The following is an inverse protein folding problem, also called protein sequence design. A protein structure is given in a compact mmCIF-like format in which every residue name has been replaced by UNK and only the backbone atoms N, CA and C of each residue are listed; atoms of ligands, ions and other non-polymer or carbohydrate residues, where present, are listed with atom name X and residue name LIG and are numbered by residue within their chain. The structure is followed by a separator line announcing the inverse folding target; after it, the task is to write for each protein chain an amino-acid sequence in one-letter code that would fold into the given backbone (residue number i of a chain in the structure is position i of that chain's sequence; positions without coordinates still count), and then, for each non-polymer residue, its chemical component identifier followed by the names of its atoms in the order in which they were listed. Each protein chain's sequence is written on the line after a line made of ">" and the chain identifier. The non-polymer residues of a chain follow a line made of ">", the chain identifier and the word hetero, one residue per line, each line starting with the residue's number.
data_IF_057636824278
#
_entry.id   IF_057636824278
#
_cell.length_a   1.000
_cell.length_b   1.000
_cell.length_c   1.000
_cell.angle_alpha   90.00
_cell.angle_beta   90.00
_cell.angle_gamma   90.00
#
_symmetry.space_group_name_H-M   'P 1'
#
loop_
_entity.id
_entity.type
_entity.pdbx_description
1 polymer ?
#
# COMPACT_ATOMS: atom_id res chain seq x y z
N UNK A 1 7.84 -14.96 -7.71
CA UNK A 1 9.05 -13.64 -6.93
C UNK A 1 9.37 -14.80 -5.92
N UNK A 2 11.10 -14.38 -5.33
CA UNK A 2 11.71 -14.68 -4.49
C UNK A 2 11.12 -16.33 -3.69
N UNK A 3 9.90 -16.11 -3.10
CA UNK A 3 9.39 -17.26 -2.40
C UNK A 3 8.75 -18.22 -2.73
N UNK A 4 8.24 -17.95 -4.73
CA UNK A 4 8.25 -19.29 -5.47
C UNK A 4 9.22 -19.86 -5.82
N UNK A 5 10.01 -19.14 -6.15
CA UNK A 5 11.30 -19.99 -6.20
C UNK A 5 12.63 -20.65 -5.59
N UNK A 6 12.55 -19.99 -4.27
CA UNK A 6 13.34 -20.73 -3.30
C UNK A 6 12.49 -20.68 -1.61
N UNK A 7 12.32 -21.87 -1.89
CA UNK A 7 11.91 -22.26 -0.55
C UNK A 7 12.86 -22.23 0.65
N UNK A 8 13.85 -21.83 0.55
CA UNK A 8 15.10 -22.13 1.86
C UNK A 8 15.45 -20.86 2.20
N UNK A 9 14.41 -19.88 1.62
CA UNK A 9 14.51 -18.09 1.82
C UNK A 9 13.76 -18.16 3.19
N UNK A 10 14.13 -17.82 4.21
CA UNK A 10 13.33 -17.39 5.06
C UNK A 10 12.91 -15.91 5.20
N UNK A 11 11.69 -14.88 5.31
CA UNK A 11 11.23 -14.05 4.90
C UNK A 11 10.46 -13.73 6.35
N UNK A 12 10.95 -12.58 7.36
CA UNK A 12 10.48 -11.86 8.45
C UNK A 12 10.21 -10.54 7.08
N UNK A 13 8.47 -9.96 7.71
CA UNK A 13 8.13 -8.67 7.16
C UNK A 13 8.29 -7.91 8.49
N UNK A 14 8.70 -6.67 9.34
CA UNK A 14 8.46 -6.03 10.42
C UNK A 14 7.29 -4.86 10.10
N UNK A 15 6.49 -4.84 10.45
CA UNK A 15 5.26 -3.26 10.14
C UNK A 15 5.10 -2.98 11.68
N UNK A 16 5.13 -2.00 11.53
CA UNK A 16 4.75 -1.01 12.83
C UNK A 16 3.12 -0.71 13.33
N UNK A 17 2.57 -1.00 12.15
CA UNK A 17 1.04 -1.17 12.34
C UNK A 17 0.53 -2.17 13.07
N UNK A 18 -0.89 -1.80 13.48
CA UNK A 18 -1.40 -3.12 14.37
C UNK A 18 -2.33 -4.43 13.06
N UNK A 19 -2.12 -3.86 12.30
CA UNK A 19 -2.76 -4.80 11.10
C UNK A 19 -2.01 -3.80 9.83
N UNK A 20 -1.62 -5.40 8.74
CA UNK A 20 -1.01 -4.73 7.28
C UNK A 20 -2.97 -4.25 6.68
N UNK A 21 -2.54 -3.07 5.51
CA UNK A 21 -3.34 -2.27 5.32
C UNK A 21 -4.54 -1.03 6.00
N UNK A 22 -4.15 -1.39 7.17
CA UNK A 22 -4.98 -0.31 7.99
C UNK A 22 -3.63 0.68 9.55
N UNK A 23 -4.30 1.99 9.21
CA UNK A 23 -4.66 2.82 8.23
C UNK A 23 -4.46 2.78 7.10
N UNK A 24 -5.30 2.77 6.19
CA UNK A 24 -4.69 2.70 4.35
C UNK A 24 -4.44 4.86 4.11
N UNK A 25 -3.30 4.45 3.73
CA UNK A 25 -3.17 6.04 3.35
C UNK A 25 -2.64 5.80 2.08
N UNK A 26 -2.95 5.68 0.62
CA UNK A 26 -2.78 5.69 -0.63
C UNK A 26 -4.15 4.75 -1.28
N UNK A 27 -4.00 5.75 -2.93
CA UNK A 27 -4.93 5.30 -3.69
C UNK A 27 -4.91 3.52 -3.80
N UNK A 28 -6.63 3.42 -4.17
CA UNK A 28 -6.50 2.00 -4.06
C UNK A 28 -6.52 1.91 -6.02
N UNK A 29 -6.24 2.56 -6.32
CA UNK A 29 -6.41 2.53 -8.25
C UNK A 29 -5.03 1.76 -8.96
N UNK A 30 -5.11 0.96 -9.53
CA UNK A 30 -4.56 0.13 -10.46
C UNK A 30 -4.70 0.21 -12.23
N UNK A 31 -4.34 1.04 -12.79
CA UNK A 31 -3.80 1.42 -13.85
C UNK A 31 -4.12 0.51 -15.02
N UNK A 32 -2.58 -0.21 -14.85
CA UNK A 32 -2.53 -1.14 -15.82
C UNK A 32 -2.94 -2.50 -15.07
N UNK A 33 -3.89 -2.70 -15.10
CA UNK A 33 -4.78 -3.94 -14.54
C UNK A 33 -4.25 -5.26 -15.77
N UNK A 34 -3.90 -5.13 -16.87
CA UNK A 34 -3.57 -6.32 -18.12
C UNK A 34 -2.35 -6.58 -17.48
N UNK A 35 -1.59 -5.66 -17.28
CA UNK A 35 -0.23 -6.09 -16.25
C UNK A 35 0.10 -7.09 -14.88
N UNK A 36 -0.77 -7.01 -14.11
CA UNK A 36 -0.49 -6.90 -12.65
C UNK A 36 -1.82 -8.00 -12.41
N UNK A 37 -2.89 -7.55 -12.80
CA UNK A 37 -4.15 -8.61 -12.00
C UNK A 37 -3.58 -10.30 -12.72
N UNK A 38 -3.34 -10.71 -13.69
CA UNK A 38 -2.42 -12.45 -13.84
C UNK A 38 -1.88 -12.94 -12.77
N UNK A 39 -0.84 -11.77 -12.41
CA UNK A 39 -0.11 -12.36 -10.98
C UNK A 39 -0.36 -12.01 -9.96
N UNK A 40 -1.59 -11.03 -9.89
CA UNK A 40 -2.29 -10.90 -8.37
C UNK A 40 -2.88 -12.54 -8.22
N UNK A 41 -3.63 -12.71 -9.13
CA UNK A 41 -4.59 -14.03 -9.64
C UNK A 41 -3.64 -15.17 -8.99
N UNK A 42 -2.95 -15.54 -9.70
CA UNK A 42 -1.74 -16.12 -9.13
C UNK A 42 -0.68 -16.36 -8.15
N UNK A 43 -1.22 -15.68 -7.13
CA UNK A 43 -0.72 -14.90 -5.75
C UNK A 43 -2.61 -15.24 -5.12
N UNK A 44 -3.26 -15.82 -5.24
CA UNK A 44 -4.23 -16.05 -4.68
C UNK A 44 -5.19 -14.95 -4.00
N UNK A 45 -5.14 -13.82 -4.64
CA UNK A 45 -5.90 -12.70 -4.70
C UNK A 45 -7.14 -13.30 -5.55
N UNK A 46 -8.45 -13.08 -4.48
CA UNK A 46 -9.40 -14.51 -5.24
C UNK A 46 -10.23 -13.32 -5.99
N UNK A 47 -10.76 -14.01 -7.21
CA UNK A 47 -11.92 -13.11 -7.64
C UNK A 47 -12.85 -12.27 -6.80
N UNK A 48 -13.08 -12.86 -5.58
CA UNK A 48 -13.75 -11.74 -5.10
C UNK A 48 -13.51 -10.67 -4.58
N UNK A 49 -12.01 -9.97 -4.66
CA UNK A 49 -11.44 -9.32 -4.56
C UNK A 49 -11.00 -8.57 -5.85
N UNK A 50 -11.13 -8.97 -7.18
CA UNK A 50 -11.06 -8.23 -8.34
C UNK A 50 -11.90 -7.21 -8.43
N UNK A 51 -11.04 -6.27 -7.85
CA UNK A 51 -11.86 -4.63 -7.94
C UNK A 51 -12.82 -3.91 -8.47
N UNK A 52 -13.29 -3.00 -8.25
CA UNK A 52 -14.11 -2.57 -10.00
C UNK A 52 -13.66 -2.17 -11.01
N UNK A 53 -13.67 -2.51 -12.24
CA UNK A 53 -13.31 -2.61 -13.63
C UNK A 53 -13.69 -0.59 -13.92
N UNK A 54 -13.19 -0.01 -14.29
CA UNK A 54 -13.47 1.41 -14.44
C UNK A 54 -13.88 1.14 -16.02
N UNK A 55 -14.73 2.52 -16.77
CA UNK A 55 -14.49 2.74 -18.52
C UNK A 55 -13.46 2.61 -18.62
N UNK A 56 -12.21 3.64 -18.37
CA UNK A 56 -10.82 3.49 -18.56
C UNK A 56 -9.67 2.05 -18.67
N UNK A 57 -10.58 0.92 -18.33
CA UNK A 57 -10.15 -0.27 -18.24
C UNK A 57 -9.20 -0.76 -16.69
N UNK A 58 -8.81 0.33 -16.10
CA UNK A 58 -8.69 0.20 -14.85
C UNK A 58 -9.05 -0.47 -14.30
N UNK A 59 -8.97 -1.10 -12.83
CA UNK A 59 -8.93 -1.70 -11.58
C UNK A 59 -9.04 -0.90 -10.54
N UNK A 60 -10.08 -0.57 -9.68
CA UNK A 60 -10.37 0.20 -8.48
C UNK A 60 -10.55 -0.75 -7.13
N UNK A 61 -9.89 -0.73 -5.95
CA UNK A 61 -9.70 -1.55 -4.95
C UNK A 61 -9.66 -0.77 -3.97
N UNK A 62 -10.45 -2.15 -3.12
CA UNK A 62 -10.60 -1.37 -1.47
C UNK A 62 -8.68 -1.50 -1.21
N UNK A 63 -7.85 -0.49 -1.28
CA UNK A 63 -6.74 -1.19 -1.03
C UNK A 63 -6.42 -1.76 0.04
N UNK A 64 -6.76 -1.24 1.47
CA UNK A 64 -6.58 -1.98 2.60
C UNK A 64 -6.70 -3.93 2.59
N UNK A 65 -7.79 -3.99 2.02
CA UNK A 65 -8.14 -5.48 1.96
C UNK A 65 -7.09 -6.37 0.80
N UNK A 66 -6.59 -5.54 -0.62
CA UNK A 66 -5.78 -5.97 -1.12
C UNK A 66 -4.57 -6.20 -0.07
N UNK A 67 -4.15 -5.51 0.39
CA UNK A 67 -2.40 -5.68 1.20
C UNK A 67 -2.98 -6.45 2.49
N UNK A 68 -4.09 -6.66 2.53
CA UNK A 68 -4.38 -7.77 3.98
C UNK A 68 -4.28 -9.06 3.11
N UNK A 69 -5.02 -9.37 1.45
CA UNK A 69 -5.15 -10.53 0.92
C UNK A 69 -3.66 -10.96 0.76
N UNK A 70 -2.75 -10.40 0.06
CA UNK A 70 -1.77 -10.28 0.01
C UNK A 70 -0.96 -11.05 1.39
N UNK A 71 -0.89 -10.41 2.37
CA UNK A 71 -0.05 -11.08 3.52
C UNK A 71 -0.84 -12.14 3.94
N UNK A 72 -1.82 -12.73 3.66
CA UNK A 72 -2.07 -14.13 4.23
C UNK A 72 -1.53 -14.72 2.89
N UNK A 73 -1.52 -14.47 2.10
CA UNK A 73 -0.84 -15.03 1.00
C UNK A 73 0.65 -15.18 1.32
N UNK A 74 1.20 -14.24 1.82
CA UNK A 74 2.67 -14.50 2.02
C UNK A 74 2.83 -15.66 3.58
N UNK A 75 2.05 -14.98 4.38
CA UNK A 75 1.85 -16.19 5.65
C UNK A 75 2.19 -17.96 5.01
N UNK A 76 1.02 -18.03 3.96
CA UNK A 76 0.33 -19.54 4.01
C UNK A 76 1.96 -20.24 3.08
N UNK A 77 2.60 -18.64 3.19
CA UNK A 77 3.97 -18.99 1.71
C UNK A 77 5.12 -19.25 2.62
N UNK A 78 5.08 -19.30 4.06
CA UNK A 78 6.03 -19.40 5.14
C UNK A 78 6.69 -17.72 5.73
N UNK A 79 5.96 -16.66 4.95
CA UNK A 79 6.43 -15.49 5.73
C UNK A 79 6.06 -14.99 6.69
N UNK A 80 7.35 -15.15 7.96
CA UNK A 80 7.05 -14.64 9.17
C UNK A 80 6.68 -12.97 9.27
N UNK A 81 5.32 -12.41 9.63
CA UNK A 81 4.85 -11.30 9.72
C UNK A 81 4.82 -10.95 11.33
N UNK A 82 5.82 -9.62 11.87
CA UNK A 82 5.99 -8.62 12.93
C UNK A 82 5.03 -7.82 12.96
N UNK A 83 3.95 -7.79 13.17
CA UNK A 83 3.02 -6.40 13.54
C UNK A 83 3.17 -5.67 14.88
N UNK A 84 2.86 -4.31 14.71
CA UNK A 84 3.15 -3.48 15.87
C UNK A 84 4.26 -3.51 16.30
N UNK A 85 5.21 -3.38 15.56
CA UNK A 85 6.72 -3.72 15.88
C UNK A 85 7.60 -2.85 14.85
N UNK A 86 8.38 -1.89 15.62
CA UNK A 86 9.02 -0.88 14.76
C UNK A 86 11.02 -1.22 14.63
N UNK A 87 11.90 -0.96 14.51
CA UNK A 87 13.11 -0.92 14.09
C UNK A 87 13.35 0.56 14.67
N UNK A 88 14.81 0.36 16.10
CA UNK A 88 14.43 0.96 16.78
C UNK A 88 16.30 1.38 15.97
N UNK A 89 16.87 0.48 16.04
CA UNK A 89 18.14 0.60 15.66
C UNK A 89 18.47 -0.47 14.57
N UNK A 90 19.10 0.08 13.58
CA UNK A 90 20.24 -0.83 12.69
C UNK A 90 21.31 -0.76 12.79
N UNK A 91 22.29 -2.07 12.82
CA UNK A 91 23.68 -2.31 12.64
C UNK A 91 23.71 -3.59 11.64
N UNK A 92 24.16 -2.96 10.59
CA UNK A 92 23.97 -3.68 9.30
C UNK A 92 22.62 -4.92 9.25
N UNK A 93 22.77 -6.28 9.30
CA UNK A 93 21.70 -7.16 9.17
C UNK A 93 21.21 -7.14 10.67
N UNK A 94 21.32 -6.49 11.77
CA UNK A 94 21.11 -6.85 12.94
C UNK A 94 20.26 -5.45 13.75
N UNK A 95 18.81 -5.60 13.64
CA UNK A 95 18.28 -4.75 14.08
C UNK A 95 17.30 -5.25 15.41
N UNK A 96 17.61 -3.96 16.13
CA UNK A 96 16.72 -3.50 17.52
C UNK A 96 15.31 -3.24 17.35
N UNK A 97 14.65 -3.85 17.86
CA UNK A 97 13.06 -4.18 17.63
C UNK A 97 12.34 -3.46 18.91
N UNK A 98 11.48 -2.94 18.96
CA UNK A 98 10.28 -2.76 20.10
C UNK A 98 8.91 -2.77 19.60
N UNK A 99 8.47 -3.71 20.34
CA UNK A 99 6.70 -3.90 20.12
C UNK A 99 6.13 -4.86 20.79
N UNK A 100 5.01 -5.15 20.12
CA UNK A 100 4.39 -6.37 20.51
C UNK A 100 4.62 -7.88 19.87
N UNK A 101 5.31 -7.71 18.46
CA UNK A 101 6.32 -9.03 17.32
C UNK A 101 7.24 -9.04 18.27
N UNK A 102 8.04 -10.45 18.60
CA UNK A 102 8.78 -11.37 19.70
C UNK A 102 9.96 -11.27 19.13
N UNK A 103 10.82 -11.22 20.37
CA UNK A 103 12.36 -10.54 20.23
C UNK A 103 12.80 -9.46 19.98
N UNK A 104 13.36 -8.97 21.30
CA UNK A 104 13.76 -7.25 21.03
C UNK A 104 14.63 -6.92 19.80
N UNK A 105 14.93 -8.01 19.28
CA UNK A 105 15.99 -8.22 18.40
C UNK A 105 15.75 -8.99 16.77
N UNK A 106 16.20 -8.67 16.14
CA UNK A 106 15.82 -9.56 14.66
C UNK A 106 17.59 -9.58 14.22
N UNK A 107 17.77 -10.79 13.82
CA UNK A 107 19.06 -10.55 12.80
C UNK A 107 18.79 -11.70 11.61
N UNK A 108 20.12 -11.60 10.36
CA UNK A 108 19.51 -12.31 9.04
C UNK A 108 20.42 -11.95 8.07
N UNK A 109 20.39 -12.15 7.14
CA UNK A 109 21.49 -12.08 6.14
C UNK A 109 21.48 -11.11 5.05
N UNK A 110 19.68 -10.09 4.96
CA UNK A 110 19.40 -8.66 3.94
C UNK A 110 18.61 -8.07 5.46
N UNK A 111 18.82 -6.92 5.27
CA UNK A 111 17.62 -6.38 5.61
C UNK A 111 17.56 -5.66 4.30
N UNK A 112 16.15 -5.29 3.83
CA UNK A 112 15.57 -4.45 2.99
C UNK A 112 15.07 -3.31 3.37
N UNK A 113 14.66 -1.92 3.33
CA UNK A 113 14.03 -1.07 3.96
C UNK A 113 13.05 -0.67 2.45
N UNK A 114 11.58 -0.80 2.99
CA UNK A 114 10.66 -0.90 1.57
C UNK A 114 9.72 0.43 2.04
N UNK A 115 10.06 1.01 1.44
CA UNK A 115 9.16 2.59 1.23
C UNK A 115 7.50 2.47 0.97
N UNK A 116 6.61 2.68 1.32
CA UNK A 116 5.01 2.28 0.81
C UNK A 116 5.19 3.17 -0.20
N UNK A 117 5.89 4.41 -0.91
CA UNK A 117 6.02 5.01 -1.85
C UNK A 117 6.95 5.75 -1.79
N UNK A 118 7.30 7.07 -2.81
CA UNK A 118 8.56 7.98 -2.68
C UNK A 118 7.80 9.31 -1.83
N UNK A 119 8.30 9.39 -0.79
CA UNK A 119 7.99 10.89 -0.64
C UNK A 119 8.43 12.02 -0.80
N UNK A 120 7.26 12.94 -1.29
CA UNK A 120 7.06 14.25 -1.93
C UNK A 120 6.81 15.92 -1.03
N UNK A 121 6.86 16.41 -1.87
CA UNK A 121 6.76 17.63 -0.90
C UNK A 121 4.77 18.30 -0.87
N UNK A 122 4.25 17.58 -2.17
CA UNK A 122 3.13 17.27 -2.35
C UNK A 122 1.83 16.56 -1.19
N UNK A 123 1.43 17.61 -0.86
CA UNK A 123 0.12 16.89 0.19
C UNK A 123 -1.07 16.54 0.32
N UNK A 124 -1.62 15.16 0.12
CA UNK A 124 -2.79 14.91 -0.89
C UNK A 124 -3.99 14.14 0.46
N UNK A 125 -5.00 14.55 -0.42
CA UNK A 125 -6.38 14.50 0.73
C UNK A 125 -7.53 13.09 -0.26
N UNK A 126 -7.29 11.79 0.36
CA UNK A 126 -7.82 11.20 0.07
C UNK A 126 -9.37 11.05 0.65
N UNK A 127 -9.91 10.83 0.06
CA UNK A 127 -11.77 10.68 0.59
C UNK A 127 -12.50 9.40 0.23
N UNK A 128 -12.85 8.89 1.15
CA UNK A 128 -14.04 7.66 1.10
C UNK A 128 -15.33 7.81 0.90
N UNK A 129 -16.45 7.98 0.22
CA UNK A 129 -17.60 8.30 0.36
C UNK A 129 -18.80 7.46 0.07
N UNK A 130 -19.81 7.27 0.54
CA UNK A 130 -21.06 6.35 0.00
C UNK A 130 -22.07 7.39 -1.25
N UNK A 131 -21.57 8.46 -1.65
CA UNK A 131 -21.85 8.97 -2.54
C UNK A 131 -20.96 9.45 -3.86
N UNK A 132 -20.94 9.77 -4.80
CA UNK A 132 -20.27 10.27 -5.79
C UNK A 132 -19.23 11.05 -5.54
N UNK A 133 -17.86 11.32 -5.81
CA UNK A 133 -17.17 12.43 -5.64
C UNK A 133 -16.45 13.04 -6.45
N UNK A 134 -16.17 14.15 -6.70
CA UNK A 134 -15.40 14.73 -7.93
C UNK A 134 -14.03 13.79 -8.53
N UNK A 135 -14.06 13.81 -9.39
CA UNK A 135 -12.78 12.82 -9.78
C UNK A 135 -12.52 11.49 -8.99
N UNK A 136 -13.41 11.37 -8.38
CA UNK A 136 -13.27 9.89 -7.97
C UNK A 136 -13.55 8.72 -8.85
N UNK A 137 -13.34 7.42 -8.20
CA UNK A 137 -13.71 6.25 -8.50
C UNK A 137 -15.00 4.97 -8.22
N UNK A 138 -15.92 4.90 -8.42
CA UNK A 138 -16.61 3.56 -7.87
C UNK A 138 -15.71 2.36 -6.96
N UNK A 139 -15.77 1.56 -6.18
CA UNK A 139 -14.53 0.85 -5.81
C UNK A 139 -15.68 -0.65 -5.45
N UNK A 140 -15.38 -1.45 -5.11
CA UNK A 140 -15.68 -3.07 -5.21
C UNK A 140 -16.91 -3.39 -3.92
N UNK A 141 -16.98 -2.32 -3.03
CA UNK A 141 -18.05 -2.16 -1.96
C UNK A 141 -18.72 -1.25 -2.24
N UNK A 142 -18.86 -0.66 -3.34
CA UNK A 142 -19.87 0.17 -3.92
C UNK A 142 -19.38 1.49 -3.49
N UNK A 143 -18.28 1.74 -2.51
CA UNK A 143 -18.21 3.55 -1.69
C UNK A 143 -17.57 3.95 -3.15
N UNK A 144 -17.22 5.36 -2.90
CA UNK A 144 -16.58 6.13 -3.74
C UNK A 144 -15.25 6.49 -3.14
N UNK A 145 -13.92 6.35 -3.89
CA UNK A 145 -12.83 6.92 -3.46
C UNK A 145 -12.49 8.07 -4.49
N UNK A 146 -11.80 8.89 -3.97
CA UNK A 146 -11.37 10.47 -4.62
C UNK A 146 -9.96 10.72 -3.96
N UNK A 147 -9.19 11.41 -4.64
CA UNK A 147 -7.72 11.88 -4.26
C UNK A 147 -7.06 13.34 -4.65
N UNK A 148 -6.87 14.59 -4.15
CA UNK A 148 -6.45 15.34 -4.54
C UNK A 148 -5.40 15.77 -4.00
N UNK A 149 -4.93 16.81 -4.25
CA UNK A 149 -3.39 17.46 -3.89
C UNK A 149 -3.77 18.85 -3.55
N UNK A 150 -3.56 18.91 -2.38
CA UNK A 150 -3.75 20.44 -1.45
C UNK A 150 -2.70 20.71 -1.19
N UNK A 151 -2.23 22.49 -1.61
CA UNK A 151 -1.15 22.94 -1.16
C UNK A 151 -1.28 23.27 0.67
N UNK A 152 0.27 23.40 0.97
CA UNK A 152 0.70 23.62 2.28
C UNK A 152 0.39 24.53 2.74
N UNK A 153 -0.02 25.60 1.69
CA UNK A 153 -0.36 26.99 2.59
C UNK A 153 -1.66 27.33 2.31
N UNK A 154 -2.41 26.65 2.10
CA UNK A 154 -4.13 26.66 1.85
C UNK A 154 -4.93 27.24 3.84
N UNK A 155 -4.59 28.95 3.90
CA UNK A 155 -5.37 29.65 4.76
C UNK A 155 -6.57 28.90 4.38
N UNK A 156 -7.33 29.46 5.84
CA UNK A 156 -9.02 29.04 6.43
C UNK A 156 -9.81 29.58 5.38
N UNK A 157 -9.88 30.34 4.13
CA UNK A 157 -10.62 31.36 3.25
C UNK A 157 -11.52 30.93 1.91
N UNK A 158 -10.59 29.42 1.33
CA UNK A 158 -10.92 28.77 0.08
C UNK A 158 -11.37 27.83 -0.21
N UNK A 159 -11.24 26.92 1.26
CA UNK A 159 -11.71 26.45 1.30
C UNK A 159 -13.33 25.44 1.49
N UNK A 160 -13.88 26.51 1.20
CA UNK A 160 -16.06 26.87 1.34
C UNK A 160 -16.51 26.07 0.72
N UNK A 161 -16.45 25.42 -0.66
CA UNK A 161 -17.29 24.79 -1.37
C UNK A 161 -17.73 23.50 -1.34
N UNK A 162 -16.25 23.01 -2.55
CA UNK A 162 -16.06 21.99 -3.33
C UNK A 162 -15.34 20.44 -2.22
N UNK A 163 -14.52 21.12 -1.21
CA UNK A 163 -13.95 20.59 0.05
C UNK A 163 -15.08 19.74 1.21
N UNK A 164 -16.00 21.06 1.24
CA UNK A 164 -17.08 20.96 2.15
C UNK A 164 -17.90 20.07 1.92
N UNK A 165 -18.52 20.25 0.86
CA UNK A 165 -19.58 19.23 0.72
C UNK A 165 -18.79 17.47 0.48
N UNK A 166 -17.79 17.30 0.08
CA UNK A 166 -17.60 15.71 -0.23
C UNK A 166 -17.06 14.82 0.95
N UNK A 167 -16.90 16.08 2.27
CA UNK A 167 -16.44 16.01 3.81
C UNK A 167 -17.78 15.66 4.35
N UNK A 168 -19.08 15.96 3.81
CA UNK A 168 -20.47 16.09 4.91
C UNK A 168 -20.75 14.61 4.45
N UNK A 169 -20.70 13.31 3.27
CA UNK A 169 -20.97 12.33 3.04
C UNK A 169 -19.91 11.41 3.34
N UNK A 170 -18.47 12.06 3.69
CA UNK A 170 -17.12 11.00 3.91
C UNK A 170 -17.22 10.04 4.61
N UNK A 171 -16.89 8.69 4.45
CA UNK A 171 -17.02 7.74 5.71
C UNK A 171 -15.72 7.77 6.13
N UNK A 172 -14.78 8.12 5.20
CA UNK A 172 -13.22 7.62 5.78
C UNK A 172 -12.54 9.30 4.91
N UNK A 173 -11.58 9.53 5.75
CA UNK A 173 -10.45 10.74 5.08
C UNK A 173 -9.43 10.54 5.46
N UNK A 174 -8.07 10.52 4.32
CA UNK A 174 -6.77 9.63 4.27
C UNK A 174 -5.88 11.05 4.16
N UNK A 175 -4.65 11.29 4.50
CA UNK A 175 -4.09 12.26 4.27
C UNK A 175 -2.54 11.59 4.98
N UNK A 176 -1.79 11.81 3.37
CA UNK A 176 -0.22 11.64 3.03
C UNK A 176 0.42 12.46 1.90
N UNK A 177 1.86 11.83 2.17
CA UNK A 177 2.93 13.32 1.42
C UNK A 177 3.06 11.80 0.75
N UNK A 178 3.21 12.31 -0.43
CA UNK A 178 3.99 11.13 -1.98
C UNK A 178 4.44 12.28 -2.78
N UNK A 179 5.32 11.98 -3.93
CA UNK A 179 6.09 12.73 -4.79
C UNK A 179 4.99 13.23 -5.95
N UNK A 180 3.86 12.26 -5.94
CA UNK A 180 2.78 11.83 -7.12
C UNK A 180 1.80 11.13 -7.00
N UNK A 181 0.73 11.14 -7.76
CA UNK A 181 -0.14 10.09 -7.20
C UNK A 181 0.08 8.53 -8.02
N UNK A 182 0.85 8.98 -9.33
CA UNK A 182 0.94 7.09 -9.76
C UNK A 182 1.97 6.60 -9.46
N UNK A 183 3.07 7.32 -8.40
CA UNK A 183 3.84 6.62 -7.02
C UNK A 183 3.13 6.12 -6.31
N UNK A 184 1.87 6.57 -5.59
CA UNK A 184 1.27 6.13 -4.42
C UNK A 184 0.25 4.69 -5.44
N UNK A 185 -0.14 5.16 -6.37
CA UNK A 185 -1.04 3.90 -6.90
C UNK A 185 -0.72 2.17 -6.53
N UNK A 186 -1.52 1.43 -6.77
CA UNK A 186 -1.05 0.01 -6.40
C UNK A 186 0.22 -0.44 -7.68
N UNK A 187 0.14 0.21 -8.74
CA UNK A 187 0.98 0.53 -9.93
C UNK A 187 2.35 0.49 -9.51
N UNK A 188 2.39 1.57 -8.85
CA UNK A 188 3.85 2.48 -8.32
C UNK A 188 4.14 1.69 -7.10
N UNK A 189 3.63 0.34 -6.48
CA UNK A 189 3.64 -0.19 -5.49
C UNK A 189 4.79 -1.31 -6.04
N UNK A 190 3.62 -1.90 -6.88
CA UNK A 190 4.02 -3.45 -7.99
C UNK A 190 5.58 -3.37 -8.37
N UNK A 191 5.57 -1.65 -9.10
CA UNK A 191 6.65 -1.80 -9.97
C UNK A 191 7.93 -1.53 -8.78
N UNK A 192 7.76 -0.59 -7.61
CA UNK A 192 8.98 -0.95 -6.74
C UNK A 192 9.20 -2.14 -6.09
N UNK A 193 8.23 -2.81 -5.97
CA UNK A 193 8.92 -4.14 -5.65
C UNK A 193 9.50 -5.20 -6.64
N UNK A 194 9.14 -5.00 -8.33
CA UNK A 194 9.76 -5.14 -9.15
C UNK A 194 11.11 -4.74 -9.34
N UNK A 195 10.97 -3.88 -8.86
CA UNK A 195 12.70 -3.11 -9.48
C UNK A 195 13.43 -3.45 -8.37
N UNK A 196 13.45 -3.80 -7.38
CA UNK A 196 14.01 -4.30 -5.75
C UNK A 196 14.13 -5.65 -6.11
N UNK A 197 13.61 -6.67 -6.43
CA UNK A 197 13.42 -7.67 -6.56
C UNK A 197 14.95 -8.30 -8.16
N UNK A 198 14.58 -7.27 -8.91
CA UNK A 198 15.74 -7.38 -9.89
C UNK A 198 16.94 -6.87 -9.55
N UNK A 199 16.60 -5.89 -7.87
CA UNK A 199 18.39 -5.24 -7.73
C UNK A 199 19.06 -6.25 -6.82
N UNK A 200 18.02 -7.12 -6.14
CA UNK A 200 18.37 -8.19 -4.94
C UNK A 200 19.05 -9.14 -5.62
N UNK A 201 18.81 -9.95 -7.04
CA UNK A 201 18.66 -10.92 -7.61
C UNK A 201 20.31 -10.82 -8.42
N UNK A 202 20.35 -9.52 -8.49
CA UNK A 202 21.88 -8.78 -9.31
C UNK A 202 22.78 -9.10 -8.34
N UNK A 203 22.31 -9.06 -6.66
CA UNK A 203 23.38 -8.33 -6.09
C UNK A 203 23.75 -10.25 -4.89
N UNK A 204 23.23 -11.33 -5.43
CA UNK A 204 23.48 -12.37 -5.32
C UNK A 204 24.00 -13.43 -6.16
N UNK A 205 24.27 -12.93 -7.18
CA UNK A 205 24.91 -13.33 -8.11
C UNK A 205 26.93 -13.16 -8.07
#
# INVERSE_FOLDING_TARGET
>A
MLIDSDNSVEITVIEERAEIGFPCNSPGILENSDKWLSKLENWGISDQIIGQTLENGSQSFKRAWLEKDLSLSLVEKGVSILLRTRVVKENGTNLDLRGAGASPTWQGDLVVRVTEHVSGDQRWLGVVSSEETANGWLRDDGTWESWTEISKTTQKSDKSKIQILEINSALEIMENDFSSFETATIDGGLERAFTLFERLSKSLQ
#
